data_IF_860847730799
#
_entry.id   IF_860847730799
#
_cell.length_a   1.000
_cell.length_b   1.000
_cell.length_c   1.000
_cell.angle_alpha   90.00
_cell.angle_beta   90.00
_cell.angle_gamma   90.00
#
_symmetry.space_group_name_H-M   'P 1'
#
loop_
_entity.id
_entity.type
_entity.pdbx_description
1 polymer ?
#
# COMPACT_ATOMS: atom_id res chain seq x y z
N UNK A 1 -3.65 -7.54 9.77
CA UNK A 1 -4.09 -6.54 8.23
C UNK A 1 -5.41 -7.76 8.28
N UNK A 2 -6.21 -6.60 7.93
CA UNK A 2 -7.68 -6.46 7.91
C UNK A 2 -7.75 -6.94 5.72
N UNK A 3 -7.56 -8.18 5.71
CA UNK A 3 -8.44 -8.38 4.73
C UNK A 3 -9.36 -8.26 3.58
N UNK A 4 -9.95 -7.74 4.29
CA UNK A 4 -11.32 -7.30 3.87
C UNK A 4 -11.19 -5.94 3.32
N UNK A 5 -10.56 -4.96 3.89
CA UNK A 5 -10.18 -3.37 3.36
C UNK A 5 -8.85 -2.78 3.11
N UNK A 6 -8.25 -3.98 2.46
CA UNK A 6 -7.32 -4.07 1.68
C UNK A 6 -7.04 -4.81 -0.11
N UNK A 7 -7.22 -4.27 -0.80
CA UNK A 7 -6.96 -4.98 -2.40
C UNK A 7 -6.26 -6.20 -2.38
N UNK A 8 -6.55 -7.31 -2.64
CA UNK A 8 -5.59 -8.64 -2.69
C UNK A 8 -4.09 -7.76 -3.66
N UNK A 9 -4.28 -7.25 -4.50
CA UNK A 9 -3.24 -6.84 -5.30
C UNK A 9 -2.31 -6.27 -4.65
N UNK A 10 -2.94 -5.11 -3.59
CA UNK A 10 -1.98 -4.38 -2.83
C UNK A 10 -1.47 -5.29 -2.00
N UNK A 11 -2.10 -5.33 -1.32
CA UNK A 11 -1.52 -6.90 -0.12
C UNK A 11 -0.39 -7.59 -0.69
N UNK A 12 -0.52 -7.84 -1.51
CA UNK A 12 0.70 -9.25 -2.22
C UNK A 12 1.59 -8.28 -2.61
N UNK A 13 1.60 -7.01 -3.04
CA UNK A 13 2.73 -5.56 -3.90
C UNK A 13 3.58 -5.48 -2.46
N UNK A 14 2.78 -5.34 -0.98
CA UNK A 14 3.14 -5.12 -0.06
C UNK A 14 4.38 -6.29 0.26
N UNK A 15 3.51 -7.53 0.70
CA UNK A 15 4.41 -8.68 0.93
C UNK A 15 5.42 -9.11 0.15
N UNK A 16 5.86 -8.46 -1.00
CA UNK A 16 7.05 -8.58 -2.21
C UNK A 16 7.93 -7.25 -1.28
N UNK A 17 7.85 -6.19 -0.67
CA UNK A 17 8.90 -5.38 -0.93
C UNK A 17 8.66 -4.84 0.38
N UNK A 18 9.67 -5.45 1.36
CA UNK A 18 10.01 -5.37 3.08
C UNK A 18 9.84 -4.09 3.13
N UNK A 19 10.79 -3.33 2.59
CA UNK A 19 10.51 -1.85 2.92
C UNK A 19 9.14 -1.01 2.75
N UNK A 20 8.24 -1.58 1.62
CA UNK A 20 7.36 -1.19 2.01
C UNK A 20 6.16 -1.56 2.91
N UNK A 21 6.47 -2.20 2.98
CA UNK A 21 5.58 -3.03 4.65
C UNK A 21 6.22 -2.34 5.89
N UNK A 22 7.02 -2.71 6.24
CA UNK A 22 7.73 -2.02 7.02
C UNK A 22 7.31 -0.30 7.36
N UNK A 23 7.37 0.48 6.47
CA UNK A 23 6.85 1.75 6.49
C UNK A 23 5.34 1.76 6.20
N UNK A 24 5.06 1.08 5.81
CA UNK A 24 3.20 0.88 6.12
C UNK A 24 2.81 0.86 7.67
N UNK A 25 3.20 -0.40 7.68
CA UNK A 25 3.27 -1.03 9.38
C UNK A 25 3.20 0.34 10.72
N UNK A 26 4.77 1.04 9.85
CA UNK A 26 4.95 2.18 11.20
C UNK A 26 4.04 3.81 10.85
N UNK A 27 2.42 3.84 10.02
CA UNK A 27 1.84 4.57 9.51
C UNK A 27 1.02 4.59 10.60
N UNK A 28 0.07 5.55 10.98
CA UNK A 28 -0.95 6.45 11.52
C UNK A 28 -2.14 5.63 10.68
N UNK A 29 -3.33 5.18 11.58
CA UNK A 29 -4.03 4.90 10.77
C UNK A 29 -4.95 5.32 10.01
N UNK A 30 -4.88 6.86 10.03
CA UNK A 30 -5.77 8.20 9.03
C UNK A 30 -4.40 7.65 7.65
N UNK A 31 -3.42 7.66 7.81
CA UNK A 31 -2.31 7.47 6.62
C UNK A 31 -2.55 6.24 6.01
N UNK A 32 -2.85 5.31 6.64
CA UNK A 32 -3.18 4.02 6.13
C UNK A 32 -4.23 4.07 5.67
N UNK A 33 -5.47 4.78 5.78
CA UNK A 33 -6.27 4.89 4.96
C UNK A 33 -6.33 5.63 4.30
N UNK A 34 -5.47 6.68 4.02
CA UNK A 34 -5.26 7.26 2.75
C UNK A 34 -4.89 6.58 1.80
N UNK A 35 -3.58 5.76 2.28
CA UNK A 35 -3.19 4.61 1.08
C UNK A 35 -3.92 3.52 0.84
N UNK A 36 -4.52 3.01 1.53
CA UNK A 36 -6.23 2.28 0.75
C UNK A 36 -6.60 2.47 -0.16
N UNK A 37 -6.89 3.88 0.09
CA UNK A 37 -8.48 4.80 -0.66
C UNK A 37 -7.55 5.42 -2.06
N UNK A 38 -5.92 5.16 -2.18
CA UNK A 38 -5.33 5.08 -3.20
C UNK A 38 -5.49 3.57 -3.96
N UNK A 39 -4.97 2.88 -3.05
CA UNK A 39 -5.40 1.07 -3.96
C UNK A 39 -6.31 0.59 -4.22
N UNK A 40 -7.57 1.12 -3.51
CA UNK A 40 -8.50 1.28 -4.21
C UNK A 40 -9.17 1.76 -5.62
N UNK A 41 -8.70 2.46 -5.76
CA UNK A 41 -8.77 3.56 -6.97
C UNK A 41 -8.01 3.40 -8.33
N UNK A 42 -6.71 2.51 -7.89
CA UNK A 42 -5.70 1.95 -9.00
C UNK A 42 -6.56 1.17 -9.43
N UNK A 43 -6.02 1.34 -11.09
CA UNK A 43 -6.84 0.94 -12.00
C UNK A 43 -5.70 -0.48 -12.73
N UNK A 44 -4.87 -0.76 -12.58
CA UNK A 44 -3.86 -1.39 -13.43
C UNK A 44 -3.08 -1.64 -12.16
N UNK A 45 -2.22 -2.73 -12.29
CA UNK A 45 -1.17 -3.65 -11.42
C UNK A 45 0.60 -2.40 -11.21
N UNK A 46 0.03 -1.80 -12.60
CA UNK A 46 1.78 -0.83 -12.48
C UNK A 46 1.05 0.59 -11.61
N UNK A 47 0.11 0.60 -11.53
CA UNK A 47 -0.59 1.84 -10.99
C UNK A 47 -0.09 1.68 -9.36
N UNK A 48 -1.02 0.18 -8.70
CA UNK A 48 -0.41 0.21 -7.64
C UNK A 48 0.54 -0.70 -7.27
N UNK A 49 1.63 -1.14 -7.82
CA UNK A 49 3.36 -0.86 -8.07
C UNK A 49 3.72 0.64 -7.59
N UNK A 50 3.34 1.21 -8.38
CA UNK A 50 3.84 2.81 -7.87
C UNK A 50 3.45 3.51 -6.51
N UNK A 51 1.82 2.99 -6.31
CA UNK A 51 1.90 3.16 -4.96
C UNK A 51 2.68 2.85 -3.81
N UNK A 52 3.14 1.35 -3.65
CA UNK A 52 3.95 0.64 -2.92
C UNK A 52 4.92 0.99 -2.90
N UNK A 53 5.90 1.46 -4.58
CA UNK A 53 7.03 1.93 -4.28
C UNK A 53 7.56 3.28 -3.94
N UNK A 54 6.18 3.98 -3.89
CA UNK A 54 6.15 5.18 -3.38
C UNK A 54 6.27 5.25 -1.65
N UNK A 55 5.66 4.17 -1.47
CA UNK A 55 5.41 4.31 0.19
C UNK A 55 6.67 3.66 1.04
N UNK A 56 7.83 2.78 0.13
CA UNK A 56 9.11 2.32 0.33
C UNK A 56 10.48 3.76 0.26
N UNK A 57 9.67 4.23 -0.32
CA UNK A 57 10.50 5.85 -0.45
C UNK A 57 10.15 6.62 0.16
N UNK A 58 9.16 6.30 1.02
CA UNK A 58 8.79 7.31 2.01
C UNK A 58 7.97 8.27 1.82
N UNK A 59 7.28 8.29 0.17
CA UNK A 59 6.52 9.31 0.20
C UNK A 59 5.17 8.87 -0.07
N UNK A 60 3.83 10.04 -0.12
CA UNK A 60 3.10 9.31 0.06
C UNK A 60 2.45 10.47 -0.55
#
# INVERSE_FOLDING_TARGET
MDFYKVPIGFGMALAMNAPAMEAYAAMTEQQKQTILNKAHNARSEKEMHQIVEGIAKGSM
#
